data_IF_292726297073
#
_entry.id   IF_292726297073
#
_cell.length_a   1.000
_cell.length_b   1.000
_cell.length_c   1.000
_cell.angle_alpha   90.00
_cell.angle_beta   90.00
_cell.angle_gamma   90.00
#
_symmetry.space_group_name_H-M   'P 1'
#
loop_
_entity.id
_entity.type
_entity.pdbx_description
1 polymer ?
#
# COMPACT_ATOMS: atom_id res chain seq x y z
N UNK A 1 -1.82 -9.03 -3.89
CA UNK A 1 -2.00 -8.48 -1.89
C UNK A 1 -3.29 -7.33 -2.44
N UNK A 2 -4.43 -7.83 -1.33
CA UNK A 2 -5.60 -6.58 -1.19
C UNK A 2 -5.54 -6.31 0.24
N UNK A 3 -6.14 -4.82 0.29
CA UNK A 3 -5.72 -4.45 1.95
C UNK A 3 -6.82 -3.63 2.30
N UNK A 4 -7.41 -3.44 3.10
CA UNK A 4 -8.75 -2.74 3.46
C UNK A 4 -8.29 -2.20 5.28
N UNK A 5 -8.50 -0.75 5.03
CA UNK A 5 -8.03 -0.43 6.34
C UNK A 5 -8.93 0.65 6.80
N UNK A 6 -9.44 0.45 7.69
CA UNK A 6 -10.33 1.58 8.81
C UNK A 6 -9.70 2.41 9.30
N UNK A 7 -9.52 4.07 8.10
CA UNK A 7 -8.88 4.99 8.83
C UNK A 7 -9.78 6.26 9.85
N UNK A 8 -9.69 6.37 10.96
CA UNK A 8 -10.28 6.89 11.88
C UNK A 8 -9.98 8.53 11.07
N UNK A 9 -11.62 9.14 10.59
CA UNK A 9 -11.41 10.22 9.84
C UNK A 9 -11.27 11.57 11.49
N UNK A 10 -9.73 12.38 11.05
CA UNK A 10 -9.08 13.23 11.88
C UNK A 10 -10.18 13.94 11.76
N UNK A 11 -11.32 14.19 12.48
CA UNK A 11 -12.00 15.41 12.26
C UNK A 11 -11.64 16.75 13.24
N UNK A 12 -11.21 17.64 12.75
CA UNK A 12 -10.70 18.66 12.87
C UNK A 12 -11.69 19.64 13.53
N UNK A 13 -11.78 20.38 14.69
CA UNK A 13 -12.32 21.39 14.87
C UNK A 13 -13.64 21.78 15.54
N UNK A 14 -14.55 21.80 16.52
CA UNK A 14 -15.29 21.91 17.72
C UNK A 14 -16.85 22.30 16.67
N UNK A 15 -17.50 21.33 16.54
CA UNK A 15 -19.06 21.92 16.53
C UNK A 15 -19.90 20.91 16.84
N UNK A 16 -21.23 21.03 18.01
CA UNK A 16 -22.42 20.61 18.23
C UNK A 16 -22.65 18.98 18.27
N UNK A 17 -23.08 18.36 19.39
CA UNK A 17 -22.83 17.32 19.99
C UNK A 17 -24.65 16.61 19.53
N UNK A 18 -25.18 16.80 18.40
CA UNK A 18 -26.31 16.21 17.67
C UNK A 18 -26.16 15.25 16.20
N UNK A 19 -26.38 14.14 16.60
CA UNK A 19 -26.31 13.23 15.14
C UNK A 19 -25.58 13.11 13.70
N UNK A 20 -24.55 12.93 13.98
CA UNK A 20 -23.57 12.59 12.51
C UNK A 20 -23.03 10.90 12.95
N UNK A 21 -23.79 10.05 12.39
CA UNK A 21 -22.96 8.46 12.37
C UNK A 21 -21.61 9.01 11.66
N UNK A 22 -20.75 8.07 12.46
CA UNK A 22 -18.79 8.59 11.71
C UNK A 22 -19.56 7.09 10.67
N UNK A 23 -19.10 7.95 9.22
CA UNK A 23 -19.22 7.57 8.22
C UNK A 23 -17.57 7.15 8.38
N UNK A 24 -17.39 5.84 8.38
CA UNK A 24 -15.96 5.23 8.42
C UNK A 24 -15.67 5.26 7.08
N UNK A 25 -14.84 5.91 6.50
CA UNK A 25 -13.75 6.26 4.94
C UNK A 25 -12.93 4.99 5.16
N UNK A 26 -13.15 3.50 4.93
CA UNK A 26 -12.49 2.59 4.34
C UNK A 26 -11.35 3.15 2.89
N UNK A 27 -10.00 2.91 3.39
CA UNK A 27 -8.95 2.83 2.18
C UNK A 27 -9.03 1.68 1.72
N UNK A 28 -8.93 1.18 0.71
CA UNK A 28 -9.05 0.21 -0.26
C UNK A 28 -7.62 0.25 -1.20
N UNK A 29 -6.35 -0.68 -0.73
CA UNK A 29 -5.36 -0.77 -1.63
C UNK A 29 -5.13 -2.28 -1.97
N UNK A 30 -4.94 -1.96 -3.44
CA UNK A 30 -4.34 -2.72 -4.24
C UNK A 30 -3.19 -3.38 -4.64
N UNK A 31 -2.31 -4.15 -5.20
CA UNK A 31 -1.44 -4.26 -5.58
C UNK A 31 -1.23 -3.71 -6.87
N UNK A 32 -0.39 -2.59 -7.22
CA UNK A 32 0.14 -2.03 -8.42
C UNK A 32 0.22 -3.20 -9.49
N UNK A 33 0.04 -2.80 -10.57
CA UNK A 33 -0.03 -4.10 -11.94
C UNK A 33 1.37 -3.57 -12.06
N UNK A 34 2.49 -5.30 -12.31
CA UNK A 34 2.98 -4.48 -13.33
C UNK A 34 3.25 -4.01 -14.28
N UNK A 35 4.52 -3.34 -15.03
CA UNK A 35 4.40 -2.88 -16.40
C UNK A 35 5.49 -3.92 -17.40
N UNK A 36 5.32 -3.79 -18.52
CA UNK A 36 5.92 -4.76 -19.26
C UNK A 36 6.52 -3.61 -19.51
N UNK A 37 8.27 -4.60 -19.50
CA UNK A 37 9.69 -3.75 -19.44
C UNK A 37 10.49 -4.55 -20.82
N UNK A 38 10.86 -4.00 -22.36
CA UNK A 38 10.93 -4.59 -23.61
C UNK A 38 11.91 -4.48 -23.54
N UNK A 39 13.10 -3.83 -22.72
CA UNK A 39 14.31 -4.39 -22.81
C UNK A 39 14.90 -5.64 -22.26
N UNK A 40 13.87 -5.21 -20.71
CA UNK A 40 14.30 -6.84 -20.30
C UNK A 40 13.31 -8.07 -20.09
N UNK A 41 12.35 -7.86 -21.38
CA UNK A 41 11.60 -8.95 -21.89
C UNK A 41 10.76 -8.93 -20.74
N UNK A 42 10.41 -8.78 -19.38
CA UNK A 42 9.70 -8.89 -17.96
C UNK A 42 8.75 -7.89 -17.43
N UNK A 43 7.58 -8.75 -16.88
CA UNK A 43 7.04 -7.91 -16.16
C UNK A 43 7.16 -7.13 -14.91
N UNK A 44 7.83 -5.86 -14.39
CA UNK A 44 8.66 -5.50 -13.52
C UNK A 44 7.55 -4.31 -13.07
N UNK A 45 7.94 -4.27 -11.75
CA UNK A 45 7.40 -2.31 -10.83
C UNK A 45 8.53 -1.59 -11.16
N UNK A 46 8.25 -0.22 -10.98
CA UNK A 46 9.74 0.25 -11.04
C UNK A 46 9.38 1.03 -9.39
N UNK A 47 10.68 0.38 -8.64
CA UNK A 47 11.06 0.50 -7.51
C UNK A 47 12.15 1.85 -7.32
N UNK A 48 12.48 2.74 -8.60
CA UNK A 48 13.55 3.97 -8.22
C UNK A 48 14.34 3.83 -7.52
N UNK A 49 14.82 2.68 -7.75
CA UNK A 49 16.40 1.85 -7.24
C UNK A 49 15.98 1.45 -5.77
N UNK A 50 14.95 1.44 -4.97
CA UNK A 50 15.01 1.32 -3.78
C UNK A 50 15.17 -0.18 -3.70
N UNK A 51 14.46 -1.08 -4.71
CA UNK A 51 14.75 -2.56 -4.62
C UNK A 51 15.54 -2.96 -5.65
N UNK A 52 16.82 -4.07 -4.93
CA UNK A 52 17.68 -4.53 -6.07
C UNK A 52 17.65 -5.81 -6.14
N UNK A 53 16.88 -6.44 -4.96
CA UNK A 53 17.32 -7.95 -5.79
C UNK A 53 15.35 -8.79 -5.74
N UNK A 54 15.35 -9.76 -6.54
CA UNK A 54 14.11 -10.02 -7.22
C UNK A 54 13.31 -10.80 -6.04
N UNK A 55 12.69 -11.10 -5.53
CA UNK A 55 11.60 -11.54 -4.97
C UNK A 55 10.35 -11.48 -5.06
N UNK A 56 9.25 -12.39 -4.27
CA UNK A 56 8.03 -12.41 -4.41
C UNK A 56 7.34 -11.34 -3.72
N UNK A 57 8.24 -11.08 -2.50
CA UNK A 57 7.86 -10.07 -1.58
C UNK A 57 8.09 -8.51 -2.41
N UNK A 58 8.42 -8.16 -3.18
CA UNK A 58 7.94 -7.24 -4.13
C UNK A 58 7.11 -6.69 -4.69
N UNK A 59 6.62 -5.71 -3.74
CA UNK A 59 4.92 -4.86 -3.95
C UNK A 59 4.98 -3.22 -4.33
N UNK A 60 4.20 -3.10 -4.61
CA UNK A 60 3.75 -1.82 -4.43
C UNK A 60 2.19 -1.81 -4.20
N UNK A 61 1.49 -1.21 -3.18
CA UNK A 61 -0.20 -0.80 -2.56
C UNK A 61 -0.15 0.54 -3.44
N UNK A 62 -1.82 1.04 -3.94
CA UNK A 62 -2.12 1.97 -4.44
C UNK A 62 -3.50 2.07 -3.97
N UNK A 63 -4.08 3.33 -3.96
CA UNK A 63 -5.40 3.88 -3.52
C UNK A 63 -6.25 2.77 -5.28
N UNK A 64 -7.49 2.40 -4.65
CA UNK A 64 -8.50 1.95 -5.68
C UNK A 64 -9.33 3.50 -6.11
N UNK A 65 -9.86 3.81 -7.47
CA UNK A 65 -10.21 4.25 -7.34
C UNK A 65 -11.32 4.68 -6.61
N UNK A 66 -11.96 5.87 -5.90
CA UNK A 66 -12.89 6.20 -5.21
C UNK A 66 -12.70 5.78 -3.93
N UNK A 67 -11.77 4.75 -3.03
CA UNK A 67 -11.45 4.82 -1.55
C UNK A 67 -10.91 5.75 -1.10
N UNK A 68 -10.78 6.94 -1.44
CA UNK A 68 -9.80 8.37 -1.50
C UNK A 68 -10.66 9.39 -1.60
N UNK A 69 -11.95 9.58 -1.36
CA UNK A 69 -12.67 11.07 -1.22
C UNK A 69 -12.40 11.65 -0.67
N UNK A 70 -11.67 11.19 0.86
CA UNK A 70 -11.63 12.49 1.88
C UNK A 70 -10.05 12.45 2.12
N UNK A 71 -8.99 11.65 1.59
CA UNK A 71 -7.92 11.60 1.70
C UNK A 71 -6.69 12.26 0.52
N UNK A 72 -7.41 13.10 -0.40
CA UNK A 72 -6.55 14.02 -1.62
C UNK A 72 -5.80 12.58 -2.32
N UNK A 73 -5.64 11.55 -2.17
CA UNK A 73 -5.47 10.18 -2.70
C UNK A 73 -5.89 10.52 -4.54
N UNK A 74 -5.39 11.46 -5.53
CA UNK A 74 -6.14 12.11 -6.43
C UNK A 74 -5.63 11.41 -7.41
N UNK A 75 -4.62 9.79 -7.55
CA UNK A 75 -4.19 9.31 -8.93
C UNK A 75 -4.45 7.73 -8.36
N UNK A 76 -5.00 7.39 -9.27
CA UNK A 76 -4.76 5.32 -9.40
C UNK A 76 -3.45 5.18 -8.86
N UNK A 77 -2.20 5.91 -9.40
CA UNK A 77 -1.07 5.55 -9.73
C UNK A 77 -0.10 5.88 -8.69
N UNK A 78 -0.71 6.39 -6.87
CA UNK A 78 -0.12 6.90 -6.03
C UNK A 78 -0.06 6.01 -5.31
N UNK A 79 1.72 5.83 -5.23
CA UNK A 79 2.03 4.37 -4.43
C UNK A 79 1.83 5.21 -3.15
N UNK A 80 1.00 4.22 -2.25
CA UNK A 80 1.16 4.20 -0.69
C UNK A 80 2.09 3.69 -0.30
N UNK A 81 2.52 2.64 0.04
CA UNK A 81 3.16 1.68 0.66
C UNK A 81 4.23 0.89 -0.55
N UNK A 82 5.47 0.72 -0.27
CA UNK A 82 6.45 -0.12 -1.62
C UNK A 82 7.22 -0.63 -0.63
N UNK A 83 7.36 -2.17 -0.95
CA UNK A 83 8.21 -2.99 -0.14
C UNK A 83 8.97 -3.82 -1.29
N UNK A 84 10.37 -4.28 -0.83
CA UNK A 84 10.79 -4.70 -1.22
C UNK A 84 12.55 -5.01 -0.89
N UNK A 85 13.11 -6.58 -1.58
CA UNK A 85 13.89 -6.68 -0.92
C UNK A 85 15.55 -6.32 -1.66
N UNK A 86 16.63 -5.89 -0.74
CA UNK A 86 17.44 -5.23 -1.09
C UNK A 86 19.02 -6.04 -0.89
N UNK A 87 18.79 -7.17 -0.07
CA UNK A 87 19.86 -8.31 0.10
C UNK A 87 19.07 -8.74 1.12
N UNK A 88 19.64 -10.28 1.60
CA UNK A 88 18.81 -11.56 1.77
C UNK A 88 18.18 -11.37 3.04
N UNK A 89 18.13 -10.70 4.07
CA UNK A 89 17.38 -10.37 5.15
C UNK A 89 17.38 -9.12 5.48
N UNK A 90 17.35 -8.06 4.60
CA UNK A 90 17.14 -7.21 4.53
C UNK A 90 16.14 -6.39 3.24
N UNK A 91 15.20 -5.02 3.72
CA UNK A 91 14.03 -4.85 2.94
C UNK A 91 14.24 -3.74 3.11
N UNK A 92 13.99 -2.71 2.23
CA UNK A 92 12.98 -1.40 1.94
C UNK A 92 11.29 -1.96 2.12
N UNK A 93 11.35 -0.59 3.00
CA UNK A 93 9.76 -0.03 3.26
C UNK A 93 9.73 1.65 3.18
N UNK A 94 8.90 2.05 2.38
CA UNK A 94 8.64 3.42 2.11
C UNK A 94 7.11 3.44 2.30
N UNK A 95 6.40 4.55 3.21
CA UNK A 95 5.21 4.58 3.51
C UNK A 95 4.82 5.72 3.24
N UNK A 96 3.74 6.47 2.59
CA UNK A 96 2.87 7.61 2.61
C UNK A 96 1.92 7.77 3.38
N UNK A 97 1.51 8.87 3.95
CA UNK A 97 -0.36 9.08 4.41
C UNK A 97 -1.00 8.45 3.51
N UNK A 98 -2.14 7.51 4.07
CA UNK A 98 -2.54 7.67 5.32
C UNK A 98 -2.04 6.74 6.80
N UNK A 99 -1.10 5.94 5.60
CA UNK A 99 -0.62 4.97 6.32
C UNK A 99 0.45 4.96 7.84
N UNK A 100 -0.09 4.99 9.11
CA UNK A 100 1.21 4.40 9.73
C UNK A 100 2.00 3.94 9.50
N UNK A 101 4.01 3.91 10.58
CA UNK A 101 4.77 3.07 10.28
C UNK A 101 4.17 1.84 10.67
N UNK A 102 3.70 1.50 11.67
CA UNK A 102 2.68 0.51 12.50
C UNK A 102 1.95 -0.34 11.18
N UNK A 103 0.89 0.61 10.48
CA UNK A 103 -0.02 -0.48 9.46
C UNK A 103 0.98 -0.72 8.31
N UNK A 104 1.92 -0.12 7.81
CA UNK A 104 2.66 -0.07 6.90
C UNK A 104 3.67 -1.78 7.29
N UNK A 105 3.92 -1.47 8.15
CA UNK A 105 4.84 -2.69 8.58
C UNK A 105 4.16 -3.93 9.07
N UNK A 106 3.28 -3.71 9.23
CA UNK A 106 1.98 -4.99 9.77
C UNK A 106 1.82 -5.38 8.18
N UNK A 107 1.52 -4.45 7.61
CA UNK A 107 1.06 -5.13 5.94
C UNK A 107 2.19 -6.06 5.26
N UNK A 108 3.39 -5.50 5.51
CA UNK A 108 4.55 -5.80 4.82
C UNK A 108 4.81 -7.87 5.69
N UNK A 109 4.83 -7.41 7.37
CA UNK A 109 5.01 -8.82 7.43
C UNK A 109 3.83 -9.91 6.53
N UNK A 110 2.65 -9.68 6.11
CA UNK A 110 1.89 -10.23 5.56
C UNK A 110 2.58 -11.46 4.33
N UNK A 111 3.40 -10.26 3.75
CA UNK A 111 3.91 -11.22 2.76
C UNK A 111 5.38 -11.92 2.69
N UNK A 112 5.70 -12.83 4.31
CA UNK A 112 6.74 -13.71 4.64
C UNK A 112 5.50 -14.75 4.75
N UNK A 113 4.01 -14.67 4.78
CA UNK A 113 3.49 -15.98 5.16
C UNK A 113 3.37 -16.84 4.13
N UNK A 114 3.90 -18.20 4.36
CA UNK A 114 3.71 -19.22 3.50
C UNK A 114 2.33 -19.45 3.17
N UNK A 115 2.65 -19.32 1.46
CA UNK A 115 1.13 -20.12 1.15
C UNK A 115 1.45 -21.30 1.39
N UNK A 116 -0.01 -22.09 1.49
CA UNK A 116 0.05 -23.60 2.36
C UNK A 116 0.12 -24.51 0.74
N UNK A 117 0.20 -23.93 -0.40
CA UNK A 117 0.57 -24.47 -1.75
C UNK A 117 0.83 -24.34 -3.04
N UNK A 118 1.73 -23.54 -2.57
CA UNK A 118 2.52 -23.27 -4.01
C UNK A 118 4.12 -23.31 -3.78
N UNK A 119 4.51 -24.16 -3.94
CA UNK A 119 5.57 -24.42 -4.65
C UNK A 119 5.71 -23.62 -5.95
#
# INVERSE_FOLDING_TARGET
MQCSIQCPVVQGTASDPSKEKPTSSSLDLKNKAPRWHEHLQCWCLNFHGRVTVASVKNFQLVATAGSGGLWGVGDEETVILQFGKIEDDAFTMDYRQPLSAFQAFAICLTSFGTKLACE
#
